data_IF_181381278867
#
_entry.id   IF_181381278867
#
_cell.length_a   1.000
_cell.length_b   1.000
_cell.length_c   1.000
_cell.angle_alpha   90.00
_cell.angle_beta   90.00
_cell.angle_gamma   90.00
#
_symmetry.space_group_name_H-M   'P 1'
#
loop_
_entity.id
_entity.type
_entity.pdbx_description
1 polymer ?
#
# COMPACT_ATOMS: atom_id res chain seq x y z
N UNK A 1 -19.44 9.11 -30.80
CA UNK A 1 -18.49 8.54 -30.02
C UNK A 1 -19.78 7.97 -28.56
N UNK A 2 -19.70 6.62 -28.58
CA UNK A 2 -21.11 6.01 -28.06
C UNK A 2 -20.63 6.83 -26.38
N UNK A 3 -21.41 7.35 -25.45
CA UNK A 3 -21.39 7.77 -24.02
C UNK A 3 -20.95 6.69 -23.64
N UNK A 4 -21.04 5.17 -23.26
CA UNK A 4 -19.98 4.91 -22.43
C UNK A 4 -18.39 4.77 -22.84
N UNK A 5 -18.52 4.33 -23.97
CA UNK A 5 -16.75 4.61 -24.24
C UNK A 5 -16.16 6.15 -24.11
N UNK A 6 -16.76 7.23 -24.30
CA UNK A 6 -16.46 8.35 -22.98
C UNK A 6 -16.23 8.31 -21.90
N UNK A 7 -17.33 7.67 -21.09
CA UNK A 7 -17.06 7.70 -20.11
C UNK A 7 -15.95 6.56 -19.60
N UNK A 8 -15.62 5.87 -20.14
CA UNK A 8 -14.44 4.29 -20.23
C UNK A 8 -13.32 5.66 -20.34
N UNK A 9 -13.43 6.35 -21.36
CA UNK A 9 -12.22 7.23 -21.58
C UNK A 9 -11.42 7.83 -20.69
N UNK A 10 -12.33 8.71 -19.96
CA UNK A 10 -12.73 9.90 -18.81
C UNK A 10 -12.06 8.67 -17.57
N UNK A 11 -12.64 7.40 -17.02
CA UNK A 11 -11.88 6.81 -16.12
C UNK A 11 -10.60 6.40 -16.09
N UNK A 12 -10.27 6.04 -17.22
CA UNK A 12 -8.77 5.88 -17.75
C UNK A 12 -7.82 6.71 -17.28
N UNK A 13 -8.14 8.46 -17.75
CA UNK A 13 -7.70 9.36 -17.59
C UNK A 13 -7.46 9.44 -16.34
N UNK A 14 -8.68 9.42 -15.31
CA UNK A 14 -8.84 9.77 -13.68
C UNK A 14 -7.20 8.64 -12.87
N UNK A 15 -7.77 7.14 -13.41
CA UNK A 15 -6.48 6.17 -13.63
C UNK A 15 -5.18 6.33 -13.67
N UNK A 16 -4.71 6.81 -14.98
CA UNK A 16 -3.71 7.38 -15.66
C UNK A 16 -2.94 8.27 -14.21
N UNK A 17 -3.83 9.48 -14.42
CA UNK A 17 -3.60 10.82 -13.53
C UNK A 17 -3.10 10.71 -12.04
N UNK A 18 -4.31 9.57 -11.54
CA UNK A 18 -3.83 9.45 -10.01
C UNK A 18 -3.03 8.52 -9.76
N UNK A 19 -2.35 7.37 -10.56
CA UNK A 19 -1.31 6.78 -10.78
C UNK A 19 -0.23 7.07 -10.65
N UNK A 20 0.24 7.69 -11.76
CA UNK A 20 1.39 9.37 -12.03
C UNK A 20 1.50 9.70 -10.63
N UNK A 21 0.77 10.33 -10.11
CA UNK A 21 0.82 11.47 -8.53
C UNK A 21 1.26 10.32 -7.99
N UNK A 22 0.74 9.28 -7.52
CA UNK A 22 1.04 8.56 -6.50
C UNK A 22 2.27 7.76 -6.40
N UNK A 23 2.87 7.13 -7.55
CA UNK A 23 4.19 6.74 -8.09
C UNK A 23 5.55 7.60 -7.88
N UNK A 24 5.01 8.88 -8.59
CA UNK A 24 5.81 9.96 -8.40
C UNK A 24 5.92 10.66 -7.03
N UNK A 25 5.11 10.39 -6.40
CA UNK A 25 5.04 11.15 -4.63
C UNK A 25 5.96 9.93 -4.13
N UNK A 26 5.80 8.71 -4.26
CA UNK A 26 6.17 7.40 -3.43
C UNK A 26 7.77 7.61 -3.85
N UNK A 27 8.02 6.68 -5.41
CA UNK A 27 9.33 7.15 -5.53
C UNK A 27 10.41 8.50 -5.13
N UNK A 28 10.14 9.79 -4.75
CA UNK A 28 10.16 10.77 -4.23
C UNK A 28 10.83 10.51 -2.56
N UNK A 29 9.82 9.81 -1.89
CA UNK A 29 9.71 9.51 -0.58
C UNK A 29 10.76 8.62 -0.49
N UNK A 30 11.30 7.23 -1.07
CA UNK A 30 11.69 6.28 -1.20
C UNK A 30 13.56 7.10 -1.81
N UNK A 31 13.44 7.90 -2.24
CA UNK A 31 15.02 8.07 -2.70
C UNK A 31 15.16 9.46 -1.86
N UNK A 32 14.35 10.09 -1.16
CA UNK A 32 14.56 11.51 -0.37
C UNK A 32 14.63 10.51 1.04
N UNK A 33 14.99 9.39 1.75
CA UNK A 33 14.56 8.81 3.27
C UNK A 33 15.27 9.03 4.36
N UNK A 34 16.24 9.99 4.10
CA UNK A 34 16.84 10.71 5.10
C UNK A 34 16.55 11.04 6.49
N UNK A 35 15.31 11.51 5.69
CA UNK A 35 14.13 11.96 7.02
C UNK A 35 13.08 11.69 6.96
N UNK A 36 12.18 10.14 7.05
CA UNK A 36 11.01 9.89 7.42
C UNK A 36 9.58 11.41 7.87
N UNK A 37 9.74 12.26 7.47
CA UNK A 37 8.51 12.68 7.92
C UNK A 37 7.06 12.30 7.26
N UNK A 38 6.21 12.35 8.27
CA UNK A 38 4.82 11.66 7.59
C UNK A 38 3.94 13.00 7.03
N UNK A 39 4.14 12.28 5.60
CA UNK A 39 3.82 13.59 4.88
C UNK A 39 2.04 13.14 4.48
N UNK A 40 0.92 13.56 4.32
CA UNK A 40 -0.22 13.11 4.16
C UNK A 40 -0.78 13.39 3.05
N UNK A 41 -0.32 13.64 2.06
CA UNK A 41 -0.39 13.42 0.71
C UNK A 41 -0.46 12.45 -0.07
N UNK A 42 0.58 11.34 0.48
CA UNK A 42 0.73 9.95 -0.07
C UNK A 42 -0.63 8.79 0.59
N UNK A 43 -1.04 9.44 1.76
CA UNK A 43 -1.79 8.61 2.29
C UNK A 43 -3.43 9.08 1.06
N UNK A 44 -3.43 10.24 1.35
CA UNK A 44 -4.83 11.22 0.53
C UNK A 44 -4.17 9.96 -1.11
N UNK A 45 -3.40 10.55 -1.87
CA UNK A 45 -3.45 9.72 -3.01
C UNK A 45 -3.70 8.33 -3.19
N UNK A 46 -3.08 7.65 -1.80
CA UNK A 46 -3.41 5.98 -1.98
C UNK A 46 -4.94 5.80 -1.96
N UNK A 47 -5.86 6.49 -0.93
CA UNK A 47 -7.14 6.63 -0.03
C UNK A 47 -7.79 6.86 -1.74
N UNK A 48 -7.84 7.97 -2.52
CA UNK A 48 -8.55 8.35 -4.08
C UNK A 48 -8.18 7.21 -5.03
N UNK A 49 -6.88 6.63 -4.80
CA UNK A 49 -6.35 6.02 -6.45
C UNK A 49 -7.30 4.65 -6.10
N UNK A 50 -7.00 3.99 -4.76
CA UNK A 50 -8.02 2.66 -4.23
C UNK A 50 -9.41 2.97 -4.69
N UNK A 51 -10.11 3.79 -4.15
CA UNK A 51 -11.73 4.04 -4.55
C UNK A 51 -11.77 4.23 -5.73
N UNK A 52 -11.01 5.11 -6.56
CA UNK A 52 -11.26 5.23 -8.44
C UNK A 52 -11.07 3.63 -8.67
N UNK A 53 -10.11 3.26 -8.49
CA UNK A 53 -9.68 1.94 -8.91
C UNK A 53 -11.20 0.57 -8.58
N UNK A 54 -11.44 0.21 -7.58
CA UNK A 54 -12.94 -0.11 -7.00
C UNK A 54 -13.87 -0.17 -7.82
N UNK A 55 -14.33 1.59 -7.80
CA UNK A 55 -15.53 2.06 -8.47
C UNK A 55 -15.49 1.28 -10.06
N UNK A 56 -14.16 2.12 -10.52
CA UNK A 56 -13.75 1.11 -12.07
C UNK A 56 -14.16 0.17 -12.03
N UNK A 57 -14.49 -1.04 -11.35
CA UNK A 57 -14.12 -2.41 -11.65
C UNK A 57 -15.77 -2.72 -11.13
N UNK A 58 -16.53 -1.83 -10.44
CA UNK A 58 -17.55 -1.93 -10.33
C UNK A 58 -18.35 -1.31 -11.52
N UNK A 59 -18.10 0.06 -12.39
CA UNK A 59 -19.47 0.33 -12.78
C UNK A 59 -18.76 -0.55 -14.23
N UNK A 60 -17.14 -0.57 -14.77
CA UNK A 60 -16.80 -1.36 -15.89
C UNK A 60 -17.10 -2.51 -15.60
N UNK A 61 -17.94 -3.62 -15.91
CA UNK A 61 -18.50 -5.11 -15.30
C UNK A 61 -17.28 -6.10 -16.26
N UNK A 62 -16.75 -5.73 -17.31
CA UNK A 62 -16.00 -6.57 -18.31
C UNK A 62 -14.55 -7.28 -18.07
N UNK A 63 -14.07 -7.91 -17.88
CA UNK A 63 -12.98 -8.77 -17.69
C UNK A 63 -11.93 -7.96 -18.08
N UNK A 64 -11.73 -7.29 -19.46
CA UNK A 64 -10.82 -6.62 -19.83
C UNK A 64 -10.36 -4.87 -18.99
N UNK A 65 -11.25 -4.98 -18.21
CA UNK A 65 -10.79 -3.45 -17.56
C UNK A 65 -10.72 -3.63 -16.41
N UNK A 66 -10.37 -4.98 -15.38
CA UNK A 66 -9.62 -5.45 -14.43
C UNK A 66 -7.89 -4.87 -14.70
N UNK A 67 -7.83 -5.83 -15.76
CA UNK A 67 -6.19 -5.89 -16.93
C UNK A 67 -6.21 -4.88 -17.24
N UNK A 68 -6.98 -3.69 -17.83
CA UNK A 68 -6.91 -2.29 -18.51
C UNK A 68 -6.48 -1.42 -17.42
N UNK A 69 -7.14 -1.46 -16.24
CA UNK A 69 -6.63 -1.14 -15.31
C UNK A 69 -5.47 -1.03 -14.49
N UNK A 70 -5.30 -2.09 -14.25
CA UNK A 70 -4.30 -3.03 -13.52
C UNK A 70 -3.16 -2.57 -14.28
N UNK A 71 -2.88 -3.03 -16.06
CA UNK A 71 -1.34 -2.63 -16.88
C UNK A 71 -1.79 -1.27 -16.61
N UNK A 72 -2.07 -0.12 -16.49
CA UNK A 72 -2.19 1.36 -16.31
C UNK A 72 -1.64 1.40 -15.30
N UNK A 73 -1.70 1.50 -14.07
CA UNK A 73 -1.85 1.53 -12.83
C UNK A 73 -0.16 0.90 -12.43
N UNK A 74 -0.21 -0.14 -13.36
CA UNK A 74 1.49 -1.09 -13.00
C UNK A 74 2.39 -0.92 -14.34
N UNK A 75 1.79 -0.16 -15.51
CA UNK A 75 3.06 0.72 -16.14
C UNK A 75 3.46 2.08 -15.41
N UNK A 76 3.06 2.89 -14.77
CA UNK A 76 3.29 3.52 -14.14
C UNK A 76 4.64 3.37 -12.86
N UNK A 77 4.16 2.53 -12.37
CA UNK A 77 4.68 1.87 -11.37
C UNK A 77 6.60 1.44 -12.52
N UNK A 78 6.40 0.55 -13.10
CA UNK A 78 7.61 0.16 -14.16
C UNK A 78 7.98 1.48 -14.28
N UNK A 79 7.52 2.62 -15.20
CA UNK A 79 8.14 3.88 -15.01
C UNK A 79 9.19 4.42 -14.35
N UNK A 80 8.65 4.66 -12.56
CA UNK A 80 9.44 4.82 -11.67
C UNK A 80 10.25 3.92 -11.03
N UNK A 81 10.07 3.17 -10.78
CA UNK A 81 11.03 1.74 -10.55
C UNK A 81 11.48 0.26 -11.06
N UNK A 82 11.81 1.33 -12.83
CA UNK A 82 12.06 0.17 -13.78
C UNK A 82 11.54 -1.11 -14.26
N UNK A 83 12.02 -1.43 -15.46
CA UNK A 83 11.35 -2.60 -15.93
C UNK A 83 12.35 -3.96 -15.40
N UNK A 84 12.25 -4.38 -14.51
CA UNK A 84 13.27 -5.77 -14.20
C UNK A 84 11.72 -6.92 -13.94
N UNK A 85 12.65 -7.99 -13.78
CA UNK A 85 11.95 -9.36 -13.80
C UNK A 85 10.66 -9.29 -12.23
N UNK A 86 11.06 -8.23 -11.44
CA UNK A 86 11.17 -8.42 -9.79
C UNK A 86 9.80 -7.65 -9.63
N UNK A 87 10.10 -6.15 -10.52
CA UNK A 87 8.70 -5.25 -10.44
C UNK A 87 7.68 -5.81 -11.94
N UNK A 88 8.11 -6.59 -12.73
CA UNK A 88 7.11 -7.28 -14.01
C UNK A 88 5.91 -8.40 -12.99
N UNK A 89 6.69 -9.04 -12.00
CA UNK A 89 6.08 -10.00 -11.37
C UNK A 89 4.57 -9.37 -10.49
N UNK A 90 5.26 -8.05 -9.72
CA UNK A 90 4.58 -7.15 -8.80
C UNK A 90 3.39 -7.23 -9.64
N UNK A 91 3.51 -6.60 -11.14
CA UNK A 91 1.97 -6.08 -11.73
C UNK A 91 1.84 -7.00 -11.87
N UNK A 92 1.94 -8.50 -11.93
CA UNK A 92 0.93 -9.45 -12.84
C UNK A 92 0.34 -9.82 -11.36
N UNK A 93 1.02 -9.69 -10.34
CA UNK A 93 0.39 -9.51 -8.98
C UNK A 93 -0.93 -8.70 -8.83
N UNK A 94 -0.40 -7.75 -8.90
CA UNK A 94 -1.52 -6.77 -9.02
C UNK A 94 -2.59 -6.62 -10.11
N UNK A 95 -2.45 -7.09 -10.96
CA UNK A 95 -3.38 -7.49 -12.41
C UNK A 95 -4.10 -8.87 -11.92
N UNK A 96 -4.11 -9.68 -11.26
CA UNK A 96 -4.13 -10.70 -10.46
C UNK A 96 -5.35 -10.35 -9.59
N UNK A 97 -4.68 -9.51 -8.71
CA UNK A 97 -5.59 -9.24 -7.36
C UNK A 97 -6.79 -8.16 -7.66
N UNK A 98 -6.66 -7.26 -8.78
CA UNK A 98 -7.82 -6.43 -9.35
C UNK A 98 -8.82 -7.67 -10.11
N UNK A 99 -8.34 -8.48 -11.03
CA UNK A 99 -9.04 -9.75 -11.22
C UNK A 99 -10.12 -10.41 -10.32
N UNK A 100 -9.77 -10.47 -8.96
CA UNK A 100 -9.85 -11.25 -7.53
C UNK A 100 -11.24 -10.07 -7.11
N UNK A 101 -10.42 -8.95 -7.18
CA UNK A 101 -11.53 -8.00 -6.69
C UNK A 101 -12.76 -7.90 -8.02
N UNK A 102 -12.72 -7.92 -9.12
CA UNK A 102 -13.73 -7.81 -10.37
C UNK A 102 -14.65 -8.68 -9.52
N UNK A 103 -14.22 -10.35 -9.23
CA UNK A 103 -15.13 -11.30 -9.51
C UNK A 103 -16.00 -10.81 -8.05
N UNK A 104 -14.82 -10.42 -6.79
CA UNK A 104 -15.90 -10.84 -5.75
C UNK A 104 -16.74 -9.29 -6.12
N UNK A 105 -16.43 -8.48 -6.57
CA UNK A 105 -17.83 -7.58 -7.04
C UNK A 105 -19.20 -7.78 -7.33
N UNK A 106 -18.18 -8.58 -8.84
CA UNK A 106 -19.49 -9.17 -9.41
C UNK A 106 -20.27 -9.90 -9.15
N UNK A 107 -19.94 -10.82 -8.39
CA UNK A 107 -20.71 -11.92 -7.51
C UNK A 107 -21.33 -11.27 -6.45
N UNK A 108 -21.50 -10.22 -5.97
CA UNK A 108 -22.44 -9.14 -4.73
C UNK A 108 -23.13 -8.41 -5.85
N UNK A 109 -22.67 -7.26 -6.88
CA UNK A 109 -23.43 -7.11 -7.86
C UNK A 109 -24.47 -8.32 -8.45
N UNK A 110 -24.33 -9.38 -8.58
CA UNK A 110 -25.74 -10.51 -9.12
C UNK A 110 -26.57 -11.00 -8.29
N UNK A 111 -25.64 -11.37 -7.00
CA UNK A 111 -26.59 -12.04 -5.99
C UNK A 111 -27.62 -10.97 -5.38
N UNK A 112 -27.52 -10.18 -5.08
CA UNK A 112 -28.58 -9.03 -4.64
C UNK A 112 -29.54 -8.70 -5.12
N UNK A 113 -30.77 -8.64 -4.75
CA UNK A 113 -31.93 -7.44 -5.19
C UNK A 113 -31.61 -6.39 -5.44
N UNK A 114 -31.05 -5.67 -4.03
CA UNK A 114 -30.73 -4.24 -3.93
C UNK A 114 -29.28 -3.53 -3.89
N UNK A 115 -28.60 -3.23 -4.53
CA UNK A 115 -26.96 -2.59 -5.09
C UNK A 115 -27.13 -1.45 -3.52
N UNK A 116 -25.70 -2.10 -2.65
CA UNK A 116 -25.28 -1.93 -1.56
C UNK A 116 -24.22 -1.09 -2.32
N UNK A 117 -23.69 -0.37 -1.93
CA UNK A 117 -22.14 0.28 -2.75
C UNK A 117 -21.28 0.16 -1.85
N UNK A 118 -21.43 0.38 -0.71
CA UNK A 118 -20.45 -0.03 0.72
C UNK A 118 -20.31 -1.26 0.69
N UNK A 119 -21.11 -2.26 1.15
CA UNK A 119 -20.76 -3.88 0.79
C UNK A 119 -19.94 -4.01 -0.69
N UNK A 120 -20.32 -3.92 -1.85
CA UNK A 120 -19.72 -4.07 -3.24
C UNK A 120 -18.08 -3.00 -2.92
N UNK A 121 -17.89 -2.26 -2.20
CA UNK A 121 -16.73 -1.53 -2.21
C UNK A 121 -16.03 -2.19 -1.71
N UNK A 122 -16.56 -2.39 -0.06
CA UNK A 122 -15.96 -3.26 0.91
C UNK A 122 -15.26 -4.61 0.48
N UNK A 123 -16.24 -5.39 -0.34
CA UNK A 123 -15.55 -6.52 -0.96
C UNK A 123 -14.11 -6.33 -2.24
N UNK A 124 -14.57 -5.44 -2.71
CA UNK A 124 -13.29 -5.39 -3.96
C UNK A 124 -12.49 -4.79 -3.67
N UNK A 125 -12.23 -3.71 -2.68
CA UNK A 125 -11.18 -2.96 -2.13
C UNK A 125 -9.95 -3.58 -0.89
N UNK A 126 -10.76 -4.86 -0.84
CA UNK A 126 -9.61 -5.48 0.11
C UNK A 126 -8.81 -6.24 -1.13
N UNK A 127 -8.59 -6.42 -2.07
CA UNK A 127 -8.07 -7.00 -3.02
C UNK A 127 -7.26 -5.72 -3.65
N UNK A 128 -7.97 -4.59 -3.96
CA UNK A 128 -7.25 -3.71 -4.86
C UNK A 128 -6.12 -2.86 -3.89
N UNK A 129 -6.37 -3.00 -2.36
CA UNK A 129 -5.58 -2.49 -1.23
C UNK A 129 -4.14 -3.36 -1.55
N UNK A 130 -4.03 -4.52 -1.39
CA UNK A 130 -3.25 -5.55 -1.28
C UNK A 130 -2.56 -5.36 -2.37
N UNK A 131 -3.15 -4.97 -3.38
CA UNK A 131 -2.42 -5.32 -5.09
C UNK A 131 -1.30 -4.04 -4.90
N UNK A 132 -1.71 -2.77 -4.32
CA UNK A 132 -0.49 -1.75 -4.42
C UNK A 132 0.57 -2.19 -3.00
N UNK A 133 0.04 -2.81 -2.17
CA UNK A 133 1.03 -3.01 -1.07
C UNK A 133 1.62 -3.72 -1.11
N UNK A 134 1.65 -5.17 -2.28
CA UNK A 134 2.85 -5.45 -2.98
C UNK A 134 3.76 -4.85 -3.65
N UNK A 135 3.01 -4.15 -4.54
CA UNK A 135 3.98 -2.92 -5.10
C UNK A 135 4.71 -2.31 -4.32
N UNK A 136 4.23 -1.35 -3.40
CA UNK A 136 5.04 -0.55 -2.50
C UNK A 136 6.03 -0.97 -2.03
N UNK A 137 6.20 -2.39 -1.32
CA UNK A 137 6.98 -3.22 -0.64
C UNK A 137 7.90 -4.02 -1.84
N UNK A 138 7.72 -3.82 -3.36
CA UNK A 138 9.10 -4.57 -3.71
C UNK A 138 9.89 -3.32 -4.53
N UNK A 139 8.95 -1.61 -4.05
CA UNK A 139 9.56 -0.38 -4.26
C UNK A 139 10.75 -0.60 -3.06
N UNK A 140 9.90 -0.76 -2.07
CA UNK A 140 11.11 -0.50 -1.20
C UNK A 140 12.38 -1.62 -0.56
N UNK A 141 12.14 -2.55 -1.61
CA UNK A 141 12.95 -3.78 -1.74
C UNK A 141 13.76 -2.85 -2.56
N UNK A 142 13.88 -2.20 -3.46
CA UNK A 142 14.56 -1.93 -4.38
C UNK A 142 15.50 -0.25 -3.81
N UNK A 143 14.68 0.12 -2.82
CA UNK A 143 14.80 1.58 -2.70
C UNK A 143 17.06 1.70 -2.39
N UNK A 144 17.18 3.24 -2.43
CA UNK A 144 18.35 3.63 -1.80
C UNK A 144 18.69 3.29 -0.37
N UNK A 145 17.81 2.85 0.60
CA UNK A 145 18.27 2.40 1.88
C UNK A 145 17.68 1.16 2.36
N UNK A 146 17.14 0.46 1.04
CA UNK A 146 17.81 -1.73 1.46
C UNK A 146 19.22 -1.76 0.95
N UNK A 147 19.26 -0.97 -0.11
CA UNK A 147 20.96 -1.05 -0.52
C UNK A 147 21.65 -0.29 0.43
N UNK A 148 22.11 0.53 1.04
CA UNK A 148 22.89 1.07 2.25
C UNK A 148 22.56 0.30 3.34
N UNK A 149 22.03 -0.11 3.67
CA UNK A 149 21.89 -1.28 5.01
C UNK A 149 22.57 -2.78 4.15
N UNK A 150 22.61 -3.19 2.93
CA UNK A 150 22.82 -4.32 2.61
C UNK A 150 24.43 -3.90 2.37
N UNK A 151 24.84 -2.97 1.88
CA UNK A 151 26.17 -2.39 1.52
C UNK A 151 27.46 -2.23 2.81
N UNK A 152 26.59 -0.94 3.66
CA UNK A 152 27.53 -0.67 5.05
C UNK A 152 27.70 -1.85 5.93
N UNK A 153 26.90 -3.15 5.93
CA UNK A 153 26.66 -4.30 6.80
C UNK A 153 26.47 -3.36 8.56
N UNK A 154 26.19 -2.59 8.45
CA UNK A 154 25.73 -1.88 9.34
C UNK A 154 24.43 -1.58 9.69
N UNK A 155 24.12 -1.49 10.81
CA UNK A 155 22.68 -1.01 11.41
C UNK A 155 22.45 0.29 11.20
N UNK A 156 21.57 0.97 10.65
CA UNK A 156 21.00 2.68 10.61
C UNK A 156 21.12 2.75 11.97
N UNK A 157 21.50 4.67 12.26
CA UNK A 157 21.70 5.60 13.27
C UNK A 157 20.63 5.11 14.32
N UNK A 158 19.52 5.44 13.28
CA UNK A 158 17.98 4.97 13.83
C UNK A 158 18.15 3.69 15.15
N UNK A 159 18.53 2.55 14.79
CA UNK A 159 18.69 1.65 15.86
C UNK A 159 19.47 2.06 17.00
N UNK A 160 20.81 2.63 16.75
CA UNK A 160 21.64 3.31 17.96
C UNK A 160 20.92 4.18 18.71
N UNK A 161 20.07 5.32 18.69
CA UNK A 161 18.87 5.87 19.32
C UNK A 161 17.82 4.92 20.35
N UNK A 162 17.64 4.11 19.56
CA UNK A 162 16.53 3.32 20.22
C UNK A 162 16.97 2.26 21.17
N UNK A 163 18.53 1.42 21.01
CA UNK A 163 19.31 1.09 21.58
C UNK A 163 19.35 1.87 23.10
N UNK A 164 20.06 2.93 23.07
CA UNK A 164 20.66 4.28 24.06
C UNK A 164 19.35 4.42 24.61
N UNK A 165 18.34 4.75 24.10
CA UNK A 165 16.62 5.04 25.15
C UNK A 165 16.43 3.36 25.90
N UNK A 166 16.58 2.32 25.14
CA UNK A 166 16.41 0.91 25.97
C UNK A 166 16.91 1.10 27.27
N UNK A 167 18.81 1.34 27.07
CA UNK A 167 19.78 1.01 27.84
C UNK A 167 19.40 2.28 28.67
N UNK A 168 19.26 3.38 28.44
CA UNK A 168 19.04 4.56 29.67
C UNK A 168 17.30 4.39 30.11
N UNK A 169 16.78 3.57 29.96
CA UNK A 169 15.24 2.82 30.51
C UNK A 169 15.34 1.82 31.27
N UNK A 170 16.46 0.95 31.00
CA UNK A 170 16.44 -0.62 31.66
C UNK A 170 17.62 -0.21 32.79
N UNK A 171 18.96 0.10 32.25
CA UNK A 171 20.13 0.69 33.21
C UNK A 171 19.99 1.59 33.95
N UNK A 172 19.77 2.64 33.41
CA UNK A 172 20.20 4.29 33.34
C UNK A 172 19.10 4.42 35.10
N UNK A 173 18.24 3.49 35.17
CA UNK A 173 17.86 3.55 36.45
C UNK A 173 17.81 2.64 37.86
N UNK A 174 19.10 2.33 37.23
CA UNK A 174 19.86 1.14 38.18
C UNK A 174 20.96 1.71 38.35
N UNK A 175 21.78 2.91 37.91
CA UNK A 175 23.25 3.38 37.90
C UNK A 175 23.02 4.23 39.34
N UNK A 176 23.59 4.00 40.45
CA UNK A 176 23.59 4.69 41.67
C UNK A 176 25.02 5.24 41.41
N UNK A 177 24.91 6.79 40.52
CA UNK A 177 25.64 7.83 40.28
C UNK A 177 25.37 9.39 40.35
N UNK A 178 25.92 9.83 41.29
CA UNK A 178 25.43 11.30 41.75
C UNK A 178 25.85 11.94 40.56
N UNK A 179 26.55 11.72 39.49
CA UNK A 179 27.35 12.42 38.89
C UNK A 179 26.66 12.22 37.06
N UNK A 180 25.67 12.91 36.41
CA UNK A 180 25.04 13.00 35.46
C UNK A 180 25.78 12.88 34.28
N UNK A 181 27.39 13.42 34.55
CA UNK A 181 28.32 13.39 33.13
C UNK A 181 28.78 11.65 32.83
N UNK A 182 29.35 11.41 34.24
CA UNK A 182 29.27 9.59 34.45
C UNK A 182 28.31 8.85 33.78
N UNK A 183 26.93 8.88 34.04
CA UNK A 183 25.71 7.88 34.05
C UNK A 183 25.26 8.37 32.44
N UNK A 184 25.64 9.41 31.93
CA UNK A 184 25.70 9.07 30.71
C UNK A 184 26.52 8.59 29.50
N UNK A 185 28.10 8.34 30.33
CA UNK A 185 29.20 8.16 29.81
C UNK A 185 28.86 6.36 29.94
N UNK A 186 28.33 5.88 30.82
CA UNK A 186 28.09 4.53 30.99
C UNK A 186 26.88 4.15 29.94
N UNK A 187 26.21 4.59 30.05
CA UNK A 187 24.50 4.59 28.87
C UNK A 187 25.37 4.66 27.32
N UNK A 188 26.26 5.27 27.12
CA UNK A 188 26.55 5.50 26.24
C UNK A 188 27.75 4.33 25.28
N UNK A 189 28.76 3.72 26.62
CA UNK A 189 29.38 2.83 26.62
C UNK A 189 28.65 1.56 26.03
N UNK A 190 27.72 1.12 27.29
CA UNK A 190 26.75 0.06 27.32
C UNK A 190 26.42 -0.49 25.46
N UNK A 191 25.88 1.05 25.39
CA UNK A 191 25.00 1.38 24.03
C UNK A 191 25.97 1.08 22.89
N UNK A 192 27.00 1.61 22.59
CA UNK A 192 28.30 1.41 21.62
C UNK A 192 28.58 -0.10 21.30
N UNK A 193 28.73 -0.99 23.17
CA UNK A 193 29.27 -2.31 23.22
C UNK A 193 28.37 -3.39 22.39
N UNK A 194 26.64 -2.90 22.88
CA UNK A 194 25.89 -4.07 22.55
C UNK A 194 25.36 -3.57 21.69
N UNK A 195 25.44 -2.08 20.81
CA UNK A 195 25.36 -2.32 19.02
C UNK A 195 26.51 -3.07 18.25
N UNK A 196 27.62 -2.63 18.37
CA UNK A 196 28.68 -3.53 18.11
C UNK A 196 29.02 -4.87 18.01
N UNK A 197 28.40 -6.03 19.25
CA UNK A 197 27.76 -7.10 19.51
C UNK A 197 26.60 -7.93 18.60
N UNK A 198 25.53 -6.40 18.28
CA UNK A 198 24.11 -6.91 17.69
C UNK A 198 24.66 -6.96 16.07
N UNK A 199 25.57 -6.06 15.64
CA UNK A 199 26.18 -5.76 14.06
C UNK A 199 27.03 -7.04 14.27
N UNK A 200 27.99 -7.41 14.78
CA UNK A 200 28.23 -8.25 14.54
C UNK A 200 27.51 -10.04 14.32
N UNK A 201 26.97 -10.06 15.17
CA UNK A 201 26.12 -11.53 15.20
C UNK A 201 24.87 -11.47 13.63
N UNK A 202 24.73 -9.92 13.45
CA UNK A 202 23.70 -9.87 12.34
C UNK A 202 24.68 -9.60 10.79
N UNK A 203 25.30 -9.15 11.05
CA UNK A 203 26.48 -9.53 9.57
C UNK A 203 26.15 -10.16 8.91
N UNK A 204 26.22 -11.44 8.70
CA UNK A 204 25.89 -12.83 7.59
C UNK A 204 24.21 -12.29 7.63
N UNK A 205 23.49 -12.01 8.16
CA UNK A 205 22.05 -12.16 7.93
C UNK A 205 21.69 -10.36 6.78
N UNK A 206 22.61 -9.23 7.01
CA UNK A 206 22.01 -8.14 5.88
C UNK A 206 22.36 -8.56 5.05
N UNK A 207 22.81 -9.83 4.06
CA UNK A 207 21.98 -9.59 2.76
C UNK A 207 20.70 -10.04 2.34
N UNK A 208 20.06 -10.25 3.32
CA UNK A 208 18.41 -10.62 3.56
C UNK A 208 17.70 -9.29 4.14
N UNK A 209 18.77 -8.47 4.24
CA UNK A 209 17.99 -7.23 5.10
C UNK A 209 16.88 -6.62 3.97
N UNK A 210 17.23 -6.72 2.69
CA UNK A 210 16.02 -5.90 1.20
C UNK A 210 15.00 -6.44 1.67
N UNK A 211 14.92 -7.38 1.43
CA UNK A 211 13.79 -8.79 1.16
C UNK A 211 13.23 -8.94 2.93
N UNK A 212 13.88 -8.81 3.87
CA UNK A 212 13.02 -8.71 5.24
C UNK A 212 12.24 -7.10 5.24
N UNK A 213 13.05 -6.49 4.58
CA UNK A 213 12.49 -4.80 5.18
C UNK A 213 10.84 -4.87 4.40
N UNK A 214 11.33 -5.36 2.81
CA UNK A 214 10.26 -5.31 1.85
C UNK A 214 9.22 -5.68 2.56
N UNK A 215 9.61 -7.54 3.15
CA UNK A 215 7.91 -8.46 3.76
C UNK A 215 7.50 -7.43 5.08
N UNK A 216 8.69 -7.33 6.26
CA UNK A 216 8.51 -5.86 7.29
C UNK A 216 7.38 -4.98 6.92
N UNK A 217 7.38 -4.29 6.34
CA UNK A 217 6.65 -3.50 5.16
C UNK A 217 5.87 -3.68 5.04
N UNK A 218 5.76 -4.86 4.35
CA UNK A 218 4.45 -5.68 3.45
C UNK A 218 3.54 -5.66 4.92
N UNK A 219 3.91 -6.72 6.03
CA UNK A 219 2.73 -7.12 6.91
C UNK A 219 2.45 -5.81 7.88
N UNK A 220 3.73 -4.61 8.22
CA UNK A 220 3.01 -3.31 8.69
C UNK A 220 1.44 -2.83 7.94
N UNK A 221 1.47 -2.75 6.10
CA UNK A 221 0.94 -2.27 5.53
C UNK A 221 -0.67 -2.90 5.85
N UNK A 222 -0.68 -4.49 5.76
CA UNK A 222 -1.13 -5.65 5.63
C UNK A 222 -2.11 -5.25 7.18
N UNK A 223 -1.08 -5.35 8.18
CA UNK A 223 -1.97 -5.44 9.30
C UNK A 223 -2.85 -3.37 9.56
N UNK A 224 -2.46 -2.83 8.79
CA UNK A 224 -2.96 -1.51 8.93
C UNK A 224 -4.05 -1.47 7.86
N UNK A 225 -4.34 -2.35 7.17
CA UNK A 225 -5.14 -2.57 5.69
C UNK A 225 -6.88 -1.93 6.09
N UNK A 226 -7.05 -2.55 7.12
CA UNK A 226 -8.67 -2.30 7.64
C UNK A 226 -8.46 -0.65 7.37
N UNK A 227 -7.50 0.03 8.05
CA UNK A 227 -7.92 1.59 8.49
C UNK A 227 -8.21 1.64 6.75
N UNK A 228 -6.91 1.81 5.47
CA UNK A 228 -7.09 2.15 4.43
C UNK A 228 -8.10 1.68 3.55
N UNK A 229 -8.57 0.33 4.09
CA UNK A 229 -10.15 -0.32 3.33
C UNK A 229 -11.61 0.64 3.62
N UNK A 230 -11.51 1.06 5.15
CA UNK A 230 -12.76 1.73 5.32
C UNK A 230 -12.91 3.51 5.17
N UNK A 231 -11.44 3.98 4.88
CA UNK A 231 -11.21 5.13 4.58
C UNK A 231 -11.74 5.52 3.02
N UNK A 232 -11.10 4.18 1.91
CA UNK A 232 -11.17 3.82 0.89
C UNK A 232 -13.10 3.71 0.39
N UNK A 233 -13.57 2.83 1.43
CA UNK A 233 -15.15 3.10 1.18
C UNK A 233 -15.82 3.65 1.36
N UNK A 234 -15.31 4.96 2.27
CA UNK A 234 -16.37 6.08 2.94
C UNK A 234 -16.25 7.25 1.66
N UNK A 235 -14.70 7.44 0.64
CA UNK A 235 -14.30 7.98 -0.08
C UNK A 235 -14.65 7.82 -1.41
N UNK A 236 -15.25 6.50 -1.75
CA UNK A 236 -15.92 5.86 -2.98
C UNK A 236 -17.26 5.86 -3.09
N UNK A 237 -17.99 5.53 -1.36
CA UNK A 237 -19.52 5.76 -1.46
C UNK A 237 -19.46 7.61 -1.92
N UNK A 238 -18.62 8.53 -1.51
CA UNK A 238 -18.87 9.72 -1.96
C UNK A 238 -18.49 10.29 -3.06
N UNK A 239 -17.57 9.42 -4.11
CA UNK A 239 -17.21 9.57 -5.36
C UNK A 239 -18.69 9.21 -6.26
N UNK A 240 -18.94 8.18 -5.60
CA UNK A 240 -19.90 7.40 -6.20
C UNK A 240 -21.59 8.00 -6.16
N UNK A 241 -21.82 8.56 -4.52
CA UNK A 241 -22.83 9.87 -4.70
C UNK A 241 -22.83 10.72 -5.39
N UNK A 242 -21.73 11.20 -5.81
CA UNK A 242 -21.71 12.49 -6.70
C UNK A 242 -21.73 11.91 -8.10
N UNK A 243 -21.23 10.47 -8.30
CA UNK A 243 -21.75 10.33 -10.01
C UNK A 243 -23.08 9.82 -10.17
N UNK A 244 -23.76 9.07 -9.18
CA UNK A 244 -25.72 9.54 -9.33
C UNK A 244 -25.83 10.84 -9.28
N UNK A 245 -25.58 11.46 -8.80
CA UNK A 245 -26.41 12.94 -8.72
C UNK A 245 -26.09 13.79 -9.89
N UNK A 246 -24.56 13.35 -10.40
CA UNK A 246 -24.39 14.19 -11.85
C UNK A 246 -25.24 13.10 -13.23
N UNK A 247 -26.57 12.31 -12.76
CA UNK A 247 -26.65 11.66 -13.86
C UNK A 247 -25.44 10.37 -15.06
N UNK A 248 -24.12 10.63 -13.92
CA UNK A 248 -23.14 9.66 -14.76
C UNK A 248 -23.18 7.81 -15.11
N UNK A 249 -23.97 7.89 -13.59
CA UNK A 249 -24.44 6.23 -13.21
C UNK A 249 -26.30 6.51 -13.31
N UNK A 250 -26.66 5.19 -13.67
CA UNK A 250 -28.32 5.16 -13.48
C UNK A 250 -28.18 3.83 -12.79
N UNK A 251 -29.33 3.73 -12.05
CA UNK A 251 -29.36 2.60 -11.20
C UNK A 251 -30.85 2.10 -11.94
N UNK A 252 -31.16 0.81 -12.61
CA UNK A 252 -32.17 0.57 -13.49
C UNK A 252 -32.66 -0.74 -11.80
N UNK A 253 -33.85 -0.58 -11.95
CA UNK A 253 -34.39 -2.02 -11.52
C UNK A 253 -34.81 -2.96 -12.58
N UNK A 254 -34.15 -4.60 -12.24
CA UNK A 254 -34.66 -5.27 -13.12
C UNK A 254 -35.29 -6.37 -12.64
N UNK A 255 -36.77 -6.57 -12.56
CA UNK A 255 -37.38 -7.71 -12.70
C UNK A 255 -36.69 -9.10 -12.74
N UNK A 256 -36.14 -9.62 -11.98
CA UNK A 256 -35.64 -10.95 -12.54
C UNK A 256 -36.36 -11.78 -11.57
N UNK A 257 -37.51 -12.85 -12.35
CA UNK A 257 -38.23 -14.10 -12.09
C UNK A 257 -36.64 -14.69 -11.26
N UNK A 258 -36.76 -15.34 -9.94
CA UNK A 258 -35.23 -15.99 -9.23
C UNK A 258 -35.96 -17.20 -9.08
N UNK A 259 -35.19 -18.15 -9.76
CA UNK A 259 -35.12 -19.66 -9.13
C UNK A 259 -34.66 -19.99 -8.23
N UNK A 260 -36.26 -20.92 -7.41
CA UNK A 260 -35.94 -21.45 -6.00
C UNK A 260 -35.12 -22.43 -5.99
N UNK A 261 -34.31 -23.32 -5.41
CA UNK A 261 -33.44 -24.80 -5.54
C UNK A 261 -34.89 -25.28 -4.27
N UNK A 262 -35.79 -26.01 -4.75
CA UNK A 262 -36.60 -27.22 -4.33
C UNK A 262 -35.46 -28.30 -3.71
N UNK A 263 -35.09 -28.85 -2.62
CA UNK A 263 -34.72 -30.16 -2.49
C UNK A 263 -35.83 -31.22 -2.14
#
# INVERSE_FOLDING_TARGET
MNKLKLKLIVWHGAVLVLSWEFWRYLSYLFNNSSKPDFEPVGVINFIVLSSVLALGLMLFRRKWHALSFGATHGLFYLVYFGFNAINLLGVAILAGLLFLSRLSINSELNERFKINSKTILRRGLMSVVLGIFVLISFAAYQSPLAKEIESSKKLPSGTEVFIRDIVANTIGSRVDTVNEAEKQNIISQITNETFGEINTFLKPYFQYAPPLLAFGLFLILWGLSWIFIWLSVLLGMLIFWVLKKTDVIKIEERDIKAEVLII
#
